data_IF_281238775527
#
_entry.id   IF_281238775527
#
_cell.length_a   1.000
_cell.length_b   1.000
_cell.length_c   1.000
_cell.angle_alpha   90.00
_cell.angle_beta   90.00
_cell.angle_gamma   90.00
#
_symmetry.space_group_name_H-M   'P 1'
#
loop_
_entity.id
_entity.type
_entity.pdbx_description
1 polymer ?
#
# COMPACT_ATOMS: atom_id res chain seq x y z
N UNK A 1 -15.75 -20.08 39.14
CA UNK A 1 -14.75 -20.91 37.77
C UNK A 1 -15.61 -20.32 36.38
N UNK A 2 -16.56 -19.63 36.31
CA UNK A 2 -17.47 -18.99 34.94
C UNK A 2 -16.27 -17.93 34.59
N UNK A 3 -16.09 -16.85 35.26
CA UNK A 3 -14.90 -16.01 35.08
C UNK A 3 -13.66 -15.97 35.06
N UNK A 4 -13.04 -17.11 34.95
CA UNK A 4 -11.60 -17.39 34.47
C UNK A 4 -12.23 -18.35 33.22
N UNK A 5 -12.80 -18.71 32.40
CA UNK A 5 -12.73 -19.42 31.70
C UNK A 5 -13.28 -18.33 30.14
N UNK A 6 -14.26 -16.75 31.15
CA UNK A 6 -14.06 -15.83 29.83
C UNK A 6 -12.83 -15.58 30.00
N UNK A 7 -12.07 -15.08 30.62
CA UNK A 7 -10.69 -14.69 30.69
C UNK A 7 -9.89 -15.85 29.16
N UNK A 8 -9.69 -16.60 29.91
CA UNK A 8 -9.11 -17.75 28.63
C UNK A 8 -8.98 -17.52 27.10
N UNK A 9 -10.69 -17.41 27.00
CA UNK A 9 -11.15 -17.04 25.82
C UNK A 9 -10.80 -16.05 25.15
N UNK A 10 -11.19 -14.95 26.08
CA UNK A 10 -10.94 -13.61 25.23
C UNK A 10 -9.25 -13.18 25.03
N UNK A 11 -8.25 -13.87 25.54
CA UNK A 11 -6.75 -14.18 25.88
C UNK A 11 -6.77 -14.88 24.23
N UNK A 12 -7.24 -15.96 24.17
CA UNK A 12 -7.11 -16.71 23.24
C UNK A 12 -7.41 -16.17 21.50
N UNK A 13 -8.53 -15.57 21.99
CA UNK A 13 -9.20 -14.80 20.82
C UNK A 13 -8.13 -13.61 20.65
N UNK A 14 -7.60 -13.07 21.50
CA UNK A 14 -6.92 -11.79 20.95
C UNK A 14 -5.07 -12.26 20.60
N UNK A 15 -4.84 -13.21 20.87
CA UNK A 15 -3.48 -13.54 20.31
C UNK A 15 -3.54 -14.28 19.10
N UNK A 16 -4.56 -14.66 18.59
CA UNK A 16 -4.74 -15.03 16.98
C UNK A 16 -5.11 -14.24 16.37
N UNK A 17 -5.32 -12.77 16.27
CA UNK A 17 -5.42 -11.73 15.98
C UNK A 17 -4.17 -10.90 15.60
N UNK A 18 -3.27 -11.10 16.29
CA UNK A 18 -2.17 -10.95 16.65
C UNK A 18 -0.94 -10.74 15.65
N UNK A 19 -0.84 -12.43 15.01
CA UNK A 19 -0.15 -12.24 13.88
C UNK A 19 -0.12 -12.13 12.07
N UNK A 20 -1.05 -11.15 12.29
CA UNK A 20 -1.06 -11.12 10.74
C UNK A 20 -0.33 -9.88 9.84
N UNK A 21 0.70 -10.59 9.16
CA UNK A 21 2.20 -9.94 8.63
C UNK A 21 1.34 -9.64 7.32
N UNK A 22 1.47 -8.31 6.96
CA UNK A 22 0.87 -7.19 6.04
C UNK A 22 1.62 -7.80 4.36
N UNK A 23 0.89 -8.47 3.49
CA UNK A 23 2.13 -8.65 2.36
C UNK A 23 2.37 -7.61 1.52
N UNK A 24 3.80 -7.79 1.02
CA UNK A 24 4.62 -6.61 0.55
C UNK A 24 4.46 -7.19 -0.97
N UNK A 25 3.81 -5.74 -1.71
CA UNK A 25 3.05 -5.66 -3.00
C UNK A 25 4.38 -4.93 -4.00
N UNK A 26 4.64 -5.39 -4.76
CA UNK A 26 5.16 -4.31 -5.96
C UNK A 26 4.15 -3.88 -7.07
N UNK A 27 3.76 -2.90 -7.01
CA UNK A 27 2.86 -2.24 -8.29
C UNK A 27 3.60 -1.50 -9.04
N UNK A 28 3.03 -2.40 -10.21
CA UNK A 28 3.46 -1.76 -11.66
C UNK A 28 2.49 -1.74 -12.35
N UNK A 29 2.51 -0.38 -13.36
CA UNK A 29 1.46 -0.41 -13.91
C UNK A 29 2.47 0.31 -15.23
N UNK A 30 1.62 -0.14 -16.65
CA UNK A 30 2.27 -0.16 -17.72
C UNK A 30 2.53 1.66 -18.39
N UNK A 31 1.20 2.17 -18.38
CA UNK A 31 1.11 3.50 -18.93
C UNK A 31 1.51 5.12 -17.63
N UNK A 32 2.46 5.78 -18.29
CA UNK A 32 2.72 6.45 -17.09
C UNK A 32 2.36 7.45 -17.61
N UNK A 33 0.72 8.03 -17.88
CA UNK A 33 -0.26 8.95 -17.97
C UNK A 33 -0.86 9.44 -16.49
N UNK A 34 -0.90 10.49 -16.88
CA UNK A 34 -2.11 10.62 -15.23
C UNK A 34 -2.86 10.02 -14.83
N UNK A 35 -3.69 9.84 -16.25
CA UNK A 35 -5.04 9.65 -16.10
C UNK A 35 -5.32 7.94 -15.99
N UNK A 36 -4.04 7.23 -16.11
CA UNK A 36 -3.63 5.81 -16.17
C UNK A 36 -3.43 5.40 -14.41
N UNK A 37 -1.88 6.27 -14.49
CA UNK A 37 -1.58 6.09 -13.03
C UNK A 37 -2.31 6.55 -11.75
N UNK A 38 -3.69 7.39 -11.93
CA UNK A 38 -4.48 7.66 -10.78
C UNK A 38 -5.27 6.67 -10.40
N UNK A 39 -5.93 6.04 -11.65
CA UNK A 39 -6.56 4.46 -11.20
C UNK A 39 -5.37 3.62 -10.12
N UNK A 40 -4.28 3.28 -10.86
CA UNK A 40 -3.51 2.32 -10.16
C UNK A 40 -3.17 2.68 -8.69
N UNK A 41 -2.73 4.21 -8.76
CA UNK A 41 -2.26 4.98 -7.08
C UNK A 41 -3.68 5.07 -6.81
N UNK A 42 -4.56 4.76 -6.43
CA UNK A 42 -6.22 4.79 -6.01
C UNK A 42 -5.80 3.08 -5.03
N UNK A 43 -5.69 2.27 -5.91
CA UNK A 43 -5.64 0.86 -5.70
C UNK A 43 -4.55 0.91 -4.39
N UNK A 44 -3.32 0.79 -4.89
CA UNK A 44 -2.00 0.92 -4.32
C UNK A 44 -2.24 2.00 -3.17
N UNK A 45 -3.19 2.62 -2.99
CA UNK A 45 -3.06 3.36 -1.49
C UNK A 45 -3.43 2.99 -0.57
N UNK A 46 -5.16 2.26 -1.00
CA UNK A 46 -5.87 1.51 0.07
C UNK A 46 -5.30 0.46 0.46
N UNK A 47 -4.40 -0.19 -0.50
CA UNK A 47 -3.70 -1.90 -0.01
C UNK A 47 -2.95 -1.00 1.10
N UNK A 48 -2.08 0.09 0.74
CA UNK A 48 -1.07 0.54 2.10
C UNK A 48 -1.88 0.94 3.82
N UNK A 49 -3.56 1.64 3.01
CA UNK A 49 -4.14 2.00 4.25
C UNK A 49 -4.02 0.65 4.57
N UNK A 50 -4.79 -0.11 5.00
CA UNK A 50 -5.24 -1.85 5.29
C UNK A 50 -4.31 -2.64 5.76
N UNK A 51 -2.80 -1.86 5.50
CA UNK A 51 -1.62 -2.55 6.55
C UNK A 51 -0.85 -3.06 5.46
N UNK A 52 -0.78 -3.12 4.35
CA UNK A 52 0.06 -4.32 2.92
C UNK A 52 1.11 -3.08 3.40
N UNK A 53 2.10 -4.17 2.82
CA UNK A 53 3.53 -2.90 2.54
C UNK A 53 3.77 -2.89 0.62
N UNK A 54 3.15 -1.63 0.10
CA UNK A 54 3.01 -1.28 -1.28
C UNK A 54 4.27 -0.53 -1.59
N UNK A 55 5.17 -1.01 -2.55
CA UNK A 55 5.66 -0.43 -3.44
C UNK A 55 5.64 -0.35 -4.77
N UNK A 56 5.28 1.08 -5.13
CA UNK A 56 4.90 1.46 -6.40
C UNK A 56 5.77 2.57 -7.35
N UNK A 57 6.21 1.50 -8.62
CA UNK A 57 6.53 2.53 -9.66
C UNK A 57 6.36 3.61 -10.35
N UNK A 58 6.45 4.69 -9.68
CA UNK A 58 5.19 5.45 -9.79
C UNK A 58 6.50 6.94 -10.58
N UNK A 59 5.57 7.65 -11.97
CA UNK A 59 5.79 8.40 -12.58
C UNK A 59 5.38 9.86 -11.66
N UNK A 60 4.23 9.49 -11.07
CA UNK A 60 4.33 10.60 -10.24
C UNK A 60 3.90 10.72 -8.59
N UNK A 61 4.95 10.73 -8.22
CA UNK A 61 5.77 10.23 -6.70
C UNK A 61 4.40 10.88 -5.66
N UNK A 62 4.52 10.54 -4.75
CA UNK A 62 3.49 11.83 -3.41
C UNK A 62 4.78 12.06 -2.95
N UNK A 63 4.08 13.77 -2.72
CA UNK A 63 4.61 14.67 -1.93
C UNK A 63 5.06 14.84 -0.62
N UNK A 64 3.56 13.87 -0.02
CA UNK A 64 3.17 13.72 1.43
C UNK A 64 3.62 12.26 0.99
N UNK A 65 4.42 11.63 2.36
CA UNK A 65 4.56 10.64 2.91
C UNK A 65 3.78 9.65 3.13
N UNK A 66 3.13 8.42 2.95
CA UNK A 66 2.27 7.76 2.74
C UNK A 66 2.85 6.26 3.80
N UNK A 67 1.91 5.95 5.13
CA UNK A 67 2.21 5.23 5.62
C UNK A 67 2.12 3.65 5.14
N UNK A 68 3.23 2.40 5.28
CA UNK A 68 3.35 1.23 4.26
C UNK A 68 3.34 1.59 2.90
N UNK A 69 3.86 2.73 2.58
CA UNK A 69 4.12 2.94 0.56
C UNK A 69 4.96 3.22 0.54
N UNK A 70 5.54 2.76 -0.40
CA UNK A 70 6.96 3.62 -0.86
C UNK A 70 6.98 3.54 -2.36
N UNK A 71 7.18 5.08 -3.18
CA UNK A 71 7.59 4.90 -4.56
C UNK A 71 8.90 4.85 -5.05
N UNK A 72 9.08 4.44 -6.17
CA UNK A 72 10.19 4.68 -6.82
C UNK A 72 9.76 5.61 -8.01
N UNK A 73 11.00 6.65 -7.87
CA UNK A 73 10.07 7.46 -8.74
C UNK A 73 10.37 7.56 -10.45
N UNK A 74 9.80 8.02 -10.84
CA UNK A 74 9.98 7.76 -12.49
C UNK A 74 9.70 8.99 -13.08
N UNK A 75 9.89 9.67 -12.37
CA UNK A 75 9.48 11.68 -12.63
C UNK A 75 10.20 12.18 -13.72
N UNK A 76 11.30 11.83 -13.59
CA UNK A 76 12.10 12.02 -15.21
C UNK A 76 11.40 11.24 -16.45
N UNK A 77 10.74 10.98 -16.63
CA UNK A 77 10.73 10.02 -17.42
C UNK A 77 9.21 10.93 -18.46
N UNK A 78 8.50 11.53 -17.01
CA UNK A 78 6.98 12.64 -17.66
C UNK A 78 7.01 13.15 -18.80
N UNK A 79 8.47 13.78 -19.24
CA UNK A 79 8.16 14.56 -20.16
C UNK A 79 8.61 14.27 -22.02
N UNK A 80 9.42 12.63 -21.94
CA UNK A 80 9.33 12.23 -22.54
C UNK A 80 7.68 11.65 -23.48
N UNK A 81 6.91 11.21 -22.25
CA UNK A 81 5.52 10.44 -21.94
C UNK A 81 4.73 11.35 -22.89
N UNK A 82 5.11 13.22 -21.88
CA UNK A 82 4.11 14.34 -22.70
C UNK A 82 4.64 14.41 -24.32
N UNK A 83 5.69 14.31 -24.77
CA UNK A 83 5.52 14.56 -25.72
C UNK A 83 6.56 15.83 -25.81
N UNK A 84 7.33 16.44 -24.66
CA UNK A 84 7.64 17.68 -24.16
C UNK A 84 9.14 17.52 -24.32
N UNK A 85 10.08 17.11 -25.04
CA UNK A 85 11.17 16.67 -25.47
C UNK A 85 11.88 17.88 -26.59
#
# INVERSE_FOLDING_TARGET
>A
MTNSFLLISVTVLATLTWQTDGAKILAVFSMPSYSHFQLGFRIAKELADRGHQVTAISPYPQKTPIKNYKDVSLEELVPFVEGKL
#
